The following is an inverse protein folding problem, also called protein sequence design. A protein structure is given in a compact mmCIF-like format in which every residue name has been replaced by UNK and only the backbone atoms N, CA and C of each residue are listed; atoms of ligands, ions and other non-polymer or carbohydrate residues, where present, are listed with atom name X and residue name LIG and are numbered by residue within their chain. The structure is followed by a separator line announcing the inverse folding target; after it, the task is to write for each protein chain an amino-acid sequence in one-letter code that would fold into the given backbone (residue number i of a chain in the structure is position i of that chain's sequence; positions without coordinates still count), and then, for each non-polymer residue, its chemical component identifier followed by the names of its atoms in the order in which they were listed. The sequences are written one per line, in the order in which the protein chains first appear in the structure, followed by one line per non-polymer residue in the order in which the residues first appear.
data_IF_650920081693
#
_entry.id   IF_650920081693
#
_cell.length_a   1.000
_cell.length_b   1.000
_cell.length_c   1.000
_cell.angle_alpha   90.00
_cell.angle_beta   90.00
_cell.angle_gamma   90.00
#
_symmetry.space_group_name_H-M   'P 1'
#
loop_
_entity.id
_entity.type
_entity.pdbx_description
1 polymer ?
#
# COMPACT_ATOMS: atom_id res chain seq x y z
N UNK A 1 15.96 -14.08 7.56
CA UNK A 1 14.69 -14.38 6.46
C UNK A 1 13.95 -15.49 6.49
N UNK A 2 14.79 -16.33 6.33
CA UNK A 2 14.28 -17.90 5.74
C UNK A 2 13.18 -18.67 7.04
N UNK A 3 13.58 -18.30 8.46
CA UNK A 3 12.64 -19.05 9.32
C UNK A 3 11.33 -18.56 9.19
N UNK A 4 11.04 -17.24 9.66
CA UNK A 4 9.93 -16.34 9.32
C UNK A 4 9.04 -16.78 8.00
N UNK A 5 9.57 -16.93 6.95
CA UNK A 5 9.05 -17.60 6.00
C UNK A 5 8.32 -19.07 5.85
N UNK A 6 9.62 -19.74 6.15
CA UNK A 6 9.09 -21.16 6.50
C UNK A 6 7.94 -21.35 7.04
N UNK A 7 7.95 -20.58 8.74
CA UNK A 7 6.72 -20.98 9.18
C UNK A 7 5.37 -20.37 9.33
N UNK A 8 5.68 -19.43 8.18
CA UNK A 8 4.37 -18.83 7.64
C UNK A 8 3.74 -19.67 6.52
N UNK A 9 4.65 -20.29 5.81
CA UNK A 9 4.81 -21.09 4.87
C UNK A 9 4.09 -22.37 5.68
N UNK A 10 4.24 -22.84 6.12
CA UNK A 10 3.61 -24.24 7.36
C UNK A 10 2.52 -24.04 7.51
N UNK A 11 2.22 -22.65 8.03
CA UNK A 11 0.36 -22.73 8.61
C UNK A 11 -0.48 -22.35 7.47
N UNK A 12 0.16 -21.46 6.60
CA UNK A 12 -0.90 -21.58 5.34
C UNK A 12 -0.83 -23.17 4.50
N UNK A 13 0.00 -23.87 4.35
CA UNK A 13 0.08 -24.88 3.49
C UNK A 13 -1.19 -26.11 4.78
N UNK A 14 -0.68 -25.52 5.65
CA UNK A 14 -1.97 -26.76 6.69
C UNK A 14 -3.62 -25.98 6.95
N UNK A 15 -3.81 -24.75 6.59
CA UNK A 15 -4.94 -24.23 6.35
C UNK A 15 -5.38 -23.90 8.06
N UNK A 16 -4.11 -23.82 8.81
CA UNK A 16 -3.78 -23.25 10.25
C UNK A 16 -4.81 -21.85 10.70
N UNK A 17 -4.22 -21.13 9.55
CA UNK A 17 -4.42 -19.79 9.21
C UNK A 17 -4.82 -19.37 8.11
N UNK A 18 -5.85 -18.33 7.65
CA UNK A 18 -6.31 -17.83 6.16
C UNK A 18 -5.64 -16.69 5.86
N UNK A 19 -4.87 -15.64 7.02
CA UNK A 19 -4.05 -14.57 6.36
C UNK A 19 -3.03 -14.70 7.55
N UNK A 20 -1.79 -13.69 7.04
CA UNK A 20 -1.18 -13.34 7.80
C UNK A 20 -0.31 -12.05 7.15
N UNK A 21 0.15 -11.62 8.21
CA UNK A 21 0.74 -10.02 8.43
C UNK A 21 2.45 -10.00 8.68
N UNK A 22 2.62 -9.46 7.81
CA UNK A 22 3.96 -8.80 8.05
C UNK A 22 4.49 -7.21 8.30
N UNK A 23 5.22 -6.98 9.77
CA UNK A 23 5.24 -5.99 9.88
C UNK A 23 6.53 -5.73 10.17
N UNK A 24 7.48 -4.03 9.42
CA UNK A 24 8.85 -4.38 9.78
C UNK A 24 8.70 -2.89 9.83
N UNK A 25 9.94 -2.52 10.47
CA UNK A 25 10.25 -1.18 11.53
C UNK A 25 11.52 -0.83 10.90
N UNK A 26 11.88 0.46 10.13
CA UNK A 26 13.44 0.90 9.81
C UNK A 26 13.49 0.01 8.61
N UNK A 27 14.79 -0.07 9.17
CA UNK A 27 15.69 -0.92 8.15
C UNK A 27 14.88 -2.14 7.67
N UNK A 28 14.27 -2.91 8.78
CA UNK A 28 13.36 -4.20 8.61
C UNK A 28 11.80 -4.22 7.38
N UNK A 29 11.69 -2.82 7.18
CA UNK A 29 11.15 -2.57 6.21
C UNK A 29 10.73 -3.23 4.41
N UNK A 30 12.37 -3.45 3.96
CA UNK A 30 12.73 -4.37 2.78
C UNK A 30 12.36 -5.45 3.11
N UNK A 31 12.73 -6.18 4.14
CA UNK A 31 12.46 -7.02 4.45
C UNK A 31 11.23 -8.05 4.55
N UNK A 32 10.64 -7.39 5.49
CA UNK A 32 9.17 -7.47 5.48
C UNK A 32 8.34 -7.50 3.59
N UNK A 33 8.62 -6.53 3.62
CA UNK A 33 8.12 -6.68 2.14
C UNK A 33 8.61 -7.87 1.19
N UNK A 34 9.67 -8.16 1.14
CA UNK A 34 9.79 -9.46 0.42
C UNK A 34 9.71 -10.14 1.10
N UNK A 35 9.57 -10.83 2.46
CA UNK A 35 8.44 -11.89 2.53
C UNK A 35 7.31 -12.14 2.17
N UNK A 36 6.74 -10.82 1.90
CA UNK A 36 4.75 -10.76 1.22
C UNK A 36 5.32 -10.73 -0.16
N UNK A 37 6.00 -10.67 -0.88
CA UNK A 37 5.90 -11.03 -2.17
C UNK A 37 6.37 -12.38 -2.41
N UNK A 38 7.18 -13.01 -1.52
CA UNK A 38 7.55 -14.02 -1.46
C UNK A 38 6.44 -15.17 -1.57
N UNK A 39 5.66 -14.91 -0.77
CA UNK A 39 4.09 -15.89 0.10
C UNK A 39 2.92 -15.61 -1.00
N UNK A 40 2.97 -14.10 -1.56
CA UNK A 40 1.86 -13.73 -2.25
C UNK A 40 2.09 -14.93 -3.89
N UNK A 41 3.23 -15.23 -4.43
CA UNK A 41 3.61 -15.84 -5.43
C UNK A 41 3.43 -17.53 -5.07
N UNK A 42 4.31 -18.10 -3.76
CA UNK A 42 3.79 -19.02 -3.47
C UNK A 42 2.27 -19.61 -3.50
N UNK A 43 1.92 -18.76 -2.67
CA UNK A 43 0.44 -19.36 -2.39
C UNK A 43 -0.83 -18.55 -3.24
N UNK A 44 -0.75 -17.73 -4.61
CA UNK A 44 -1.55 -16.85 -5.25
C UNK A 44 -2.20 -16.13 -4.71
N UNK A 45 -2.24 -15.64 -3.65
CA UNK A 45 -2.41 -14.63 -2.44
C UNK A 45 -3.40 -13.45 -3.42
N UNK A 46 -4.52 -13.69 -3.02
CA UNK A 46 -5.61 -12.74 -3.97
C UNK A 46 -6.02 -10.67 -3.66
N UNK A 47 -5.29 -10.89 -1.75
CA UNK A 47 -6.34 -9.94 -1.23
C UNK A 47 -4.87 -9.30 0.00
N UNK A 48 -4.68 -8.66 -0.24
CA UNK A 48 -3.75 -7.50 0.32
C UNK A 48 -3.96 -5.90 0.77
N UNK A 49 -3.76 -5.74 2.15
CA UNK A 49 -3.90 -4.43 2.53
C UNK A 49 -2.84 -4.26 3.23
N UNK A 50 -2.40 -2.80 2.29
CA UNK A 50 -0.94 -2.24 3.26
C UNK A 50 -1.21 -1.07 3.95
N UNK A 51 -1.44 -0.92 5.19
CA UNK A 51 -1.03 0.45 6.18
C UNK A 51 0.33 0.88 6.34
N UNK A 52 1.18 2.03 6.15
CA UNK A 52 1.75 2.87 6.80
C UNK A 52 1.50 3.42 8.42
N UNK A 53 2.58 3.44 9.43
CA UNK A 53 2.38 4.11 10.74
C UNK A 53 3.96 4.48 11.04
N UNK A 54 3.54 5.27 12.41
CA UNK A 54 5.58 5.05 12.80
C UNK A 54 5.47 5.00 14.46
N UNK A 55 6.22 4.45 14.66
CA UNK A 55 6.50 3.97 16.10
C UNK A 55 7.36 5.20 16.65
N UNK A 56 6.52 5.32 18.03
CA UNK A 56 7.90 6.30 18.80
C UNK A 56 8.93 5.66 19.50
N UNK A 57 9.99 6.36 19.53
CA UNK A 57 11.21 5.43 20.50
C UNK A 57 11.55 6.78 21.13
N UNK A 58 11.96 6.29 22.40
CA UNK A 58 12.72 7.04 23.01
C UNK A 58 14.06 6.35 23.53
N UNK A 59 15.00 7.06 23.53
CA UNK A 59 16.57 6.67 23.32
C UNK A 59 17.40 7.15 24.65
N UNK A 60 17.67 6.24 25.75
CA UNK A 60 18.60 7.32 27.13
C UNK A 60 19.50 7.16 26.51
N UNK A 61 20.18 8.76 26.93
CA UNK A 61 21.59 8.31 26.62
C UNK A 61 22.43 8.32 27.53
N UNK A 62 23.46 7.60 28.67
CA UNK A 62 24.07 7.53 29.93
C UNK A 62 25.44 9.17 29.52
N UNK A 63 25.05 10.05 30.40
CA UNK A 63 26.65 10.82 29.97
C UNK A 63 28.27 10.13 30.29
N UNK A 64 29.44 10.43 29.46
CA UNK A 64 30.37 9.48 29.88
C UNK A 64 31.23 10.08 31.46
N UNK A 65 30.40 11.52 32.02
CA UNK A 65 31.51 12.45 32.55
C UNK A 65 30.56 12.12 34.08
N UNK A 66 30.68 12.36 35.05
CA UNK A 66 30.06 12.68 36.39
C UNK A 66 29.37 14.16 36.45
N UNK A 67 28.20 14.15 36.54
CA UNK A 67 27.73 14.92 37.18
C UNK A 67 26.94 16.08 35.61
N UNK A 68 26.81 15.23 34.69
CA UNK A 68 25.81 15.33 33.55
C UNK A 68 24.30 15.14 33.81
N UNK A 69 23.50 15.62 32.99
CA UNK A 69 22.23 15.01 32.95
C UNK A 69 22.19 13.89 31.92
N UNK A 70 21.41 12.55 32.22
CA UNK A 70 21.02 11.92 30.66
C UNK A 70 19.95 12.60 29.51
N UNK A 71 20.60 12.24 28.40
CA UNK A 71 20.04 12.69 27.29
C UNK A 71 18.80 11.66 26.63
N UNK A 72 17.86 11.99 26.64
CA UNK A 72 16.63 11.66 26.01
C UNK A 72 16.52 12.22 24.15
N UNK A 73 16.34 11.49 23.87
CA UNK A 73 16.07 11.49 22.23
C UNK A 73 14.98 10.90 21.65
N UNK A 74 13.67 11.55 21.24
CA UNK A 74 12.59 10.52 21.07
C UNK A 74 12.68 10.81 19.38
N UNK A 75 12.54 9.68 18.36
CA UNK A 75 12.54 9.21 17.36
C UNK A 75 11.63 8.87 16.77
N UNK A 76 10.74 8.96 15.57
CA UNK A 76 9.42 8.63 14.98
C UNK A 76 10.59 7.17 13.62
N UNK A 77 9.90 5.86 14.25
CA UNK A 77 10.64 4.76 13.11
C UNK A 77 9.23 4.65 12.34
N UNK A 78 9.85 4.80 11.07
CA UNK A 78 8.64 4.15 10.18
C UNK A 78 8.38 2.94 9.61
N UNK A 79 7.24 2.83 9.73
CA UNK A 79 7.00 1.19 9.80
C UNK A 79 5.61 0.87 8.49
N UNK A 80 5.47 -0.57 8.42
CA UNK A 80 4.79 -1.18 7.70
C UNK A 80 4.30 -2.38 8.00
N UNK A 81 3.18 -2.21 7.55
CA UNK A 81 2.14 -3.22 7.75
C UNK A 81 1.25 -4.12 6.71
N UNK A 82 1.57 -5.20 6.33
CA UNK A 82 1.11 -6.03 4.66
C UNK A 82 0.02 -7.24 5.45
N UNK A 83 -1.06 -6.65 5.12
CA UNK A 83 -2.29 -8.14 5.24
C UNK A 83 -2.10 -8.73 4.12
N UNK A 84 -2.14 -9.83 4.22
CA UNK A 84 -2.46 -10.85 2.83
C UNK A 84 -3.19 -12.28 3.70
N UNK A 85 -4.55 -12.55 2.94
CA UNK A 85 -5.39 -12.92 3.28
C UNK A 85 -5.45 -13.75 2.01
N UNK A 86 -5.91 -15.29 1.94
CA UNK A 86 -6.44 -16.41 0.87
C UNK A 86 -7.96 -16.09 0.85
N UNK A 87 -8.49 -15.59 1.98
CA UNK A 87 -10.29 -15.45 1.93
C UNK A 87 -10.36 -14.18 1.89
N UNK A 88 -11.72 -13.54 1.22
CA UNK A 88 -11.73 -11.86 0.57
C UNK A 88 -12.24 -11.10 2.05
N UNK A 89 -11.57 -9.84 2.01
CA UNK A 89 -11.54 -8.74 2.83
C UNK A 89 -13.24 -8.30 2.38
N UNK A 90 -13.73 -7.95 3.63
CA UNK A 90 -15.11 -7.49 3.51
C UNK A 90 -15.26 -5.74 3.42
N UNK A 91 -13.94 -5.16 3.37
CA UNK A 91 -13.95 -3.78 3.19
C UNK A 91 -12.61 -3.56 1.81
N UNK A 92 -13.35 -3.66 0.77
CA UNK A 92 -12.79 -3.68 -0.61
C UNK A 92 -12.03 -1.99 -0.95
N UNK A 93 -13.03 -1.07 -0.33
CA UNK A 93 -12.77 0.27 -0.73
C UNK A 93 -11.93 0.93 0.25
N UNK A 94 -11.28 0.53 1.27
CA UNK A 94 -10.29 0.85 2.32
C UNK A 94 -9.27 0.88 1.60
N UNK A 95 -7.79 2.16 2.68
CA UNK A 95 -6.66 2.47 2.18
C UNK A 95 -6.02 1.19 2.06
N UNK A 96 -5.20 1.09 0.61
CA UNK A 96 -4.02 0.10 0.91
C UNK A 96 -4.71 -0.84 0.20
N UNK A 97 -5.99 -1.51 0.32
CA UNK A 97 -6.04 -2.09 -0.08
C UNK A 97 -6.06 -3.08 -1.90
N UNK A 98 -5.46 -3.74 -2.05
CA UNK A 98 -4.78 -4.38 -3.21
C UNK A 98 -5.41 -5.62 -3.35
N UNK A 99 -5.80 -5.84 -4.73
CA UNK A 99 -6.40 -7.23 -5.79
C UNK A 99 -5.50 -7.44 -6.34
N UNK A 100 -5.28 -9.29 -6.85
CA UNK A 100 -4.61 -9.53 -8.02
C UNK A 100 -5.39 -9.24 -9.27
N UNK A 101 -6.83 -9.47 -9.18
CA UNK A 101 -7.66 -9.10 -9.97
C UNK A 101 -7.96 -7.75 -10.03
N UNK A 102 -7.48 -7.16 -9.79
CA UNK A 102 -8.28 -5.75 -10.03
C UNK A 102 -6.94 -4.97 -11.22
N UNK A 103 -7.69 -3.98 -12.01
CA UNK A 103 -6.74 -3.48 -13.45
C UNK A 103 -5.18 -3.37 -12.56
N UNK A 104 -4.79 -3.93 -13.89
CA UNK A 104 -3.04 -3.43 -13.66
C UNK A 104 -3.13 -2.03 -13.69
N UNK A 105 -1.97 -1.12 -12.90
CA UNK A 105 -1.98 0.37 -13.08
C UNK A 105 -1.79 0.30 -13.88
N UNK A 106 -0.69 0.20 -14.81
CA UNK A 106 -0.65 0.40 -16.51
C UNK A 106 -1.35 0.04 -17.66
N UNK A 107 -2.78 -0.53 -17.37
CA UNK A 107 -3.85 -0.94 -18.03
C UNK A 107 -4.45 0.56 -18.30
N UNK A 108 -4.31 1.38 -19.04
CA UNK A 108 -5.09 2.24 -19.47
C UNK A 108 -6.30 2.10 -19.73
N UNK A 109 -7.41 2.53 -18.60
CA UNK A 109 -8.91 3.05 -18.98
C UNK A 109 -8.86 3.50 -20.68
N UNK A 110 -9.62 2.26 -21.28
CA UNK A 110 -9.85 2.51 -22.61
C UNK A 110 -11.33 3.45 -22.40
N UNK A 111 -11.03 4.73 -21.95
CA UNK A 111 -12.16 6.04 -22.15
C UNK A 111 -12.73 5.66 -23.69
N UNK A 112 -13.84 5.12 -23.12
CA UNK A 112 -14.95 5.25 -24.80
C UNK A 112 -15.21 6.83 -24.87
N UNK A 113 -14.37 7.79 -25.18
CA UNK A 113 -14.67 8.98 -26.44
C UNK A 113 -15.60 8.62 -27.09
N UNK A 114 -17.17 8.61 -26.80
CA UNK A 114 -18.08 9.10 -27.49
C UNK A 114 -17.94 10.60 -28.45
N UNK A 115 -17.06 10.35 -29.59
CA UNK A 115 -17.45 11.78 -30.29
C UNK A 115 -18.29 12.22 -30.58
N UNK A 116 -19.06 13.00 -29.92
CA UNK A 116 -20.17 13.64 -30.14
C UNK A 116 -19.55 14.66 -30.88
N UNK A 117 -19.79 14.51 -32.50
CA UNK A 117 -19.66 15.51 -33.22
C UNK A 117 -20.70 16.56 -33.66
N UNK A 118 -20.92 17.67 -32.64
CA UNK A 118 -21.90 18.59 -32.70
C UNK A 118 -21.17 19.85 -33.72
N UNK A 119 -21.83 19.42 -35.30
CA UNK A 119 -21.32 20.49 -36.04
C UNK A 119 -21.61 22.01 -35.97
N UNK A 120 -21.09 22.79 -35.42
CA UNK A 120 -21.09 23.69 -34.84
C UNK A 120 -21.56 24.82 -36.23
N UNK A 121 -22.81 24.88 -37.03
CA UNK A 121 -23.43 25.69 -37.90
C UNK A 121 -23.09 26.90 -37.27
N UNK A 122 -21.85 27.74 -38.01
CA UNK A 122 -21.77 29.09 -37.93
C UNK A 122 -23.09 29.91 -38.77
N UNK A 123 -23.97 30.40 -37.74
CA UNK A 123 -25.54 31.10 -38.75
C UNK A 123 -24.33 32.67 -38.78
N UNK A 124 -24.04 32.68 -40.04
CA UNK A 124 -23.86 34.34 -40.36
C UNK A 124 -24.68 35.31 -40.20
N UNK A 125 -24.92 35.68 -39.46
CA UNK A 125 -25.71 37.41 -38.96
C UNK A 125 -26.11 38.14 -40.25
N UNK A 126 -26.76 38.78 -41.14
CA UNK A 126 -26.47 39.81 -42.01
C UNK A 126 -26.79 40.63 -41.28
N UNK A 127 -26.23 42.01 -41.18
CA UNK A 127 -26.37 43.24 -40.85
C UNK A 127 -27.01 43.79 -41.69
N UNK A 128 -28.35 44.13 -41.54
CA UNK A 128 -28.98 44.89 -42.57
C UNK A 128 -29.21 46.28 -41.44
N UNK A 129 -29.01 47.60 -42.27
CA UNK A 129 -29.16 48.91 -41.94
C UNK A 129 -30.78 49.21 -41.31
N UNK A 130 -30.80 50.15 -40.67
CA UNK A 130 -31.79 51.84 -40.68
C UNK A 130 -31.29 52.53 -39.58
N UNK A 131 -31.66 53.43 -39.51
CA UNK A 131 -32.04 54.81 -40.40
C UNK A 131 -30.89 56.03 -40.01
#
# INVERSE_FOLDING_TARGET
MTNLLSHATGILQDKAATAVVWSGAGVAIPKAISCAEILKKQFSIEYQVTKLSYKKVEEYWEPKVDGLETLVVKRQIPLIHILLSTEAIPDCNQIGYQTLSGKKFWQKEQTQDRKQQQSYKSKKQKRKKNE
#
